data_IF_936416140111
#
_entry.id   IF_936416140111
#
_cell.length_a   1.000
_cell.length_b   1.000
_cell.length_c   1.000
_cell.angle_alpha   90.00
_cell.angle_beta   90.00
_cell.angle_gamma   90.00
#
_symmetry.space_group_name_H-M   'P 1'
#
loop_
_entity.id
_entity.type
_entity.pdbx_description
1 polymer ?
#
# COMPACT_ATOMS: atom_id res chain seq x y z
N UNK A 1 -11.02 -2.75 -7.08
CA UNK A 1 -10.28 -2.67 -6.72
C UNK A 1 -9.87 -3.00 -5.33
N UNK A 2 -8.83 -4.04 -5.38
CA UNK A 2 -8.37 -4.71 -3.66
C UNK A 2 -7.43 -4.16 -3.42
N UNK A 3 -7.10 -3.26 -2.52
CA UNK A 3 -6.26 -2.62 -1.89
C UNK A 3 -4.96 -3.61 -0.93
N UNK A 4 -6.26 -4.55 -0.70
CA UNK A 4 -4.94 -5.68 -0.47
C UNK A 4 -4.07 -6.31 -0.82
N UNK A 5 -4.06 -6.47 -2.41
CA UNK A 5 -3.10 -6.99 -3.52
C UNK A 5 -2.55 -6.23 -3.61
N UNK A 6 -3.08 -4.93 -3.96
CA UNK A 6 -2.39 -3.97 -4.53
C UNK A 6 -1.28 -3.28 -3.76
N UNK A 7 -1.10 -3.15 -2.21
CA UNK A 7 -0.29 -2.45 -1.29
C UNK A 7 0.75 -3.73 -1.46
N UNK A 8 0.41 -5.63 -1.32
CA UNK A 8 1.16 -6.20 -1.85
C UNK A 8 2.05 -6.46 -2.90
N UNK A 9 1.58 -5.74 -3.42
CA UNK A 9 2.00 -5.72 -5.05
C UNK A 9 3.28 -4.79 -4.94
N UNK A 10 2.67 -3.29 -4.32
CA UNK A 10 3.82 -2.31 -4.12
C UNK A 10 4.44 -2.94 -3.19
N UNK A 11 4.17 -2.97 -2.63
CA UNK A 11 5.84 -3.32 -1.26
C UNK A 11 6.76 -4.50 -1.67
N UNK A 12 6.52 -5.50 -2.53
CA UNK A 12 7.47 -6.61 -2.91
C UNK A 12 7.91 -5.64 -4.21
N UNK A 13 7.20 -4.88 -5.27
CA UNK A 13 7.98 -3.92 -6.12
C UNK A 13 8.90 -3.01 -5.66
N UNK A 14 9.13 -2.33 -4.65
CA UNK A 14 9.81 -1.85 -4.70
C UNK A 14 10.63 -2.19 -3.14
N UNK A 15 10.49 -3.48 -2.76
CA UNK A 15 11.25 -4.27 -2.04
C UNK A 15 11.53 -3.62 -0.71
N UNK A 16 9.97 -3.58 -0.40
CA UNK A 16 10.08 -2.52 1.43
C UNK A 16 9.30 -3.46 2.07
N UNK A 17 9.55 -3.72 3.09
CA UNK A 17 9.21 -4.34 4.47
C UNK A 17 7.93 -3.68 4.82
N UNK A 18 6.97 -3.97 5.61
CA UNK A 18 5.82 -3.44 6.14
C UNK A 18 5.84 -1.73 6.72
N UNK A 19 7.22 -2.10 7.48
CA UNK A 19 6.89 -0.73 8.34
C UNK A 19 7.70 0.08 7.26
N UNK A 20 8.86 0.13 6.49
CA UNK A 20 9.30 0.55 5.96
C UNK A 20 8.42 1.61 4.41
N UNK A 21 7.15 0.73 4.04
CA UNK A 21 6.10 0.83 3.45
C UNK A 21 4.81 1.79 4.15
N UNK A 22 4.79 1.70 5.36
CA UNK A 22 4.14 2.68 6.37
C UNK A 22 4.96 3.54 6.65
N UNK A 23 5.93 4.03 6.35
CA UNK A 23 7.25 5.19 6.90
C UNK A 23 6.57 5.90 5.51
N UNK A 24 6.55 5.32 3.99
CA UNK A 24 6.62 6.10 3.00
C UNK A 24 5.09 6.91 2.91
N UNK A 25 4.38 5.88 3.33
CA UNK A 25 2.99 6.14 3.09
C UNK A 25 2.24 7.36 4.59
N UNK A 26 3.24 7.93 5.19
CA UNK A 26 3.09 8.16 6.54
C UNK A 26 2.08 7.75 7.56
N UNK A 27 1.88 6.20 7.51
CA UNK A 27 0.85 5.64 8.03
C UNK A 27 2.08 4.59 9.68
N UNK A 28 1.09 3.91 10.01
CA UNK A 28 1.80 2.95 11.69
C UNK A 28 1.72 1.47 10.47
N UNK A 29 2.68 1.04 10.96
CA UNK A 29 2.86 -0.38 10.78
C UNK A 29 1.63 -1.25 11.17
N UNK A 30 1.30 -0.92 12.09
CA UNK A 30 -0.19 -1.68 12.45
C UNK A 30 -1.24 -1.79 11.20
N UNK A 31 -1.61 -0.46 10.72
CA UNK A 31 -2.17 -0.04 9.34
C UNK A 31 -2.22 -0.98 8.21
N UNK A 32 -0.67 -0.55 7.65
CA UNK A 32 -0.55 -1.53 6.43
C UNK A 32 -0.59 -3.19 7.00
N UNK A 33 -0.37 -3.63 8.18
CA UNK A 33 -0.67 -5.25 8.58
C UNK A 33 -2.49 -5.05 8.51
N UNK A 34 -3.29 -4.57 8.94
CA UNK A 34 -4.50 -4.38 8.98
C UNK A 34 -4.63 -4.69 7.32
N UNK A 35 -4.10 -3.90 6.37
CA UNK A 35 -4.58 -3.72 4.95
C UNK A 35 -4.49 -4.61 4.36
N UNK A 36 -3.44 -5.48 4.59
CA UNK A 36 -2.79 -6.09 3.72
C UNK A 36 -3.40 -7.69 4.58
N UNK A 37 -4.22 -7.92 5.64
CA UNK A 37 -5.11 -9.28 5.78
C UNK A 37 -6.04 -8.78 5.55
N UNK A 38 -6.34 -7.74 4.79
CA UNK A 38 -7.82 -7.62 4.32
C UNK A 38 -8.89 -7.33 5.15
N UNK A 39 -8.90 -6.75 6.34
CA UNK A 39 -9.71 -6.24 7.73
C UNK A 39 -10.03 -5.08 7.27
N UNK A 40 -9.23 -3.75 7.15
CA UNK A 40 -9.87 -2.83 6.72
C UNK A 40 -9.08 -2.43 5.45
N UNK A 41 -9.72 -1.32 4.99
CA UNK A 41 -9.43 -0.26 3.83
C UNK A 41 -8.73 1.04 4.10
N UNK A 42 -7.44 1.28 3.15
CA UNK A 42 -7.26 2.87 3.89
C UNK A 42 -8.13 3.85 2.99
N UNK A 43 -7.74 5.06 4.05
CA UNK A 43 -8.48 5.99 3.70
C UNK A 43 -8.32 6.43 2.49
N UNK A 44 -8.91 7.51 2.34
CA UNK A 44 -8.95 7.96 0.75
C UNK A 44 -7.67 8.74 0.12
N UNK A 45 -7.10 9.46 1.76
CA UNK A 45 -5.64 10.54 1.33
C UNK A 45 -4.84 9.10 1.40
N UNK A 46 -4.34 7.67 1.81
CA UNK A 46 -3.35 7.23 2.00
C UNK A 46 -4.14 6.47 0.04
N UNK A 47 -4.89 6.26 -0.08
CA UNK A 47 -5.23 5.78 -1.68
C UNK A 47 -4.66 6.28 -2.45
N UNK A 48 -4.65 7.72 -2.64
CA UNK A 48 -4.30 8.90 -3.35
C UNK A 48 -2.70 8.37 -3.56
N UNK A 49 -1.96 8.45 -2.10
CA UNK A 49 -0.90 7.85 -2.47
C UNK A 49 -0.21 6.82 -2.91
N UNK A 50 -1.08 5.74 -2.61
CA UNK A 50 -0.93 4.70 -3.16
C UNK A 50 -0.55 4.56 -4.39
N UNK A 51 -1.23 5.01 -5.07
CA UNK A 51 -2.40 4.53 -6.58
C UNK A 51 -1.12 5.58 -7.44
N UNK A 52 -0.68 6.44 -6.89
CA UNK A 52 0.71 7.59 -7.17
C UNK A 52 1.58 6.82 -7.34
N UNK A 53 2.00 5.80 -5.99
CA UNK A 53 3.37 5.39 -5.98
C UNK A 53 3.12 4.62 -6.99
N UNK A 54 1.97 3.75 -7.38
CA UNK A 54 1.65 2.46 -8.45
C UNK A 54 2.28 3.38 -9.65
N UNK A 55 1.44 4.35 -10.08
CA UNK A 55 1.16 4.73 -11.84
C UNK A 55 3.03 5.38 -11.60
N UNK A 56 3.73 5.68 -10.60
CA UNK A 56 5.22 6.08 -10.46
C UNK A 56 6.18 4.78 -10.93
N UNK A 57 5.53 3.72 -10.12
CA UNK A 57 6.60 2.41 -10.81
C UNK A 57 5.92 1.46 -11.32
N UNK A 58 5.07 1.85 -12.58
CA UNK A 58 4.50 1.34 -13.17
C UNK A 58 3.81 0.11 -12.66
N UNK A 59 3.15 -0.03 -11.61
CA UNK A 59 2.41 -1.09 -10.88
C UNK A 59 0.57 -1.33 -11.62
N UNK A 60 0.85 -2.32 -12.21
CA UNK A 60 -1.00 -2.22 -12.47
C UNK A 60 -1.56 -2.82 -11.73
N UNK A 61 -2.95 -1.69 -11.10
CA UNK A 61 -3.77 -1.92 -10.11
C UNK A 61 -5.12 -2.91 -10.20
N UNK A 62 -5.67 -3.06 -11.67
CA UNK A 62 -6.76 -4.39 -11.47
C UNK A 62 -5.95 -4.96 -11.41
#
# INVERSE_FOLDING_TARGET
MNYQIIIKKLRNKLVLSQTELAELLCCSFSSVNRWEKGHYEPTIKVKRKILGLCKEHNIEVE
#
